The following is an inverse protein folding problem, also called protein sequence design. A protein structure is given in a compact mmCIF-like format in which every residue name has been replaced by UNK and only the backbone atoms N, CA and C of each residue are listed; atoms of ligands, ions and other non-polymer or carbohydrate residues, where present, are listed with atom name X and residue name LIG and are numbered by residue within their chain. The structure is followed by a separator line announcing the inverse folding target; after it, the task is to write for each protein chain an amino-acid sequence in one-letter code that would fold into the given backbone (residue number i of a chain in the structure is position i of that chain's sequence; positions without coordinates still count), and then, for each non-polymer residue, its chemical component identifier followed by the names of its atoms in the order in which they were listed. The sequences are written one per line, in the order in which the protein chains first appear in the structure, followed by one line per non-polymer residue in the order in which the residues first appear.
data_IF_000967988315
#
_entry.id   IF_000967988315
#
_cell.length_a   1.000
_cell.length_b   1.000
_cell.length_c   1.000
_cell.angle_alpha   90.00
_cell.angle_beta   90.00
_cell.angle_gamma   90.00
#
_symmetry.space_group_name_H-M   'P 1'
#
loop_
_entity.id
_entity.type
_entity.pdbx_description
1 polymer ?
#
# COMPACT_ATOMS: atom_id res chain seq x y z
N UNK A 1 13.82 -12.75 -10.46
CA UNK A 1 13.52 -11.31 -10.20
C UNK A 1 12.90 -10.82 -11.21
N UNK A 2 11.74 -10.25 -11.32
CA UNK A 2 11.34 -9.31 -12.35
C UNK A 2 12.41 -7.87 -12.67
N UNK A 3 12.27 -7.29 -12.99
CA UNK A 3 12.89 -6.18 -13.33
C UNK A 3 13.58 -5.58 -12.23
N UNK A 4 14.95 -5.60 -11.84
CA UNK A 4 15.67 -4.97 -10.58
C UNK A 4 15.06 -3.03 -10.40
N UNK A 5 14.76 -2.39 -11.13
CA UNK A 5 14.14 -1.14 -10.91
C UNK A 5 12.46 -0.97 -10.58
N UNK A 6 11.86 -1.73 -10.71
CA UNK A 6 10.44 -1.51 -10.46
C UNK A 6 10.23 -1.23 -9.05
N UNK A 7 10.91 -2.41 -8.20
CA UNK A 7 10.45 -1.75 -6.66
C UNK A 7 10.83 -0.41 -6.35
N UNK A 8 12.19 0.34 -6.76
CA UNK A 8 12.59 1.44 -6.43
C UNK A 8 11.70 2.24 -7.10
N UNK A 9 11.17 2.39 -8.41
CA UNK A 9 10.43 2.97 -8.81
C UNK A 9 8.72 3.15 -8.38
N UNK A 10 8.22 2.48 -7.65
CA UNK A 10 6.79 2.12 -7.12
C UNK A 10 7.56 2.92 -5.88
N UNK A 11 8.56 2.70 -5.28
CA UNK A 11 8.22 3.43 -3.78
C UNK A 11 8.92 4.73 -4.50
N UNK A 12 9.47 5.31 -5.19
CA UNK A 12 9.89 6.97 -5.33
C UNK A 12 8.60 7.45 -5.85
N UNK A 13 7.86 6.47 -6.49
CA UNK A 13 6.14 7.38 -6.88
C UNK A 13 5.38 7.87 -5.30
N UNK A 14 5.39 6.87 -4.28
CA UNK A 14 5.16 7.35 -3.26
C UNK A 14 5.68 8.51 -2.33
N UNK A 15 7.36 8.44 -2.21
CA UNK A 15 7.93 9.30 -1.66
C UNK A 15 7.95 10.66 -2.50
N UNK A 16 7.76 10.60 -3.71
CA UNK A 16 7.77 12.03 -4.52
C UNK A 16 6.32 12.52 -4.20
N UNK A 17 5.09 11.75 -3.72
CA UNK A 17 3.96 12.41 -3.27
C UNK A 17 3.81 13.00 -1.80
N UNK A 18 5.09 12.39 -1.29
CA UNK A 18 5.33 12.96 0.08
C UNK A 18 6.19 14.28 -0.07
N UNK A 19 7.35 14.15 -0.46
CA UNK A 19 8.13 15.11 -0.76
C UNK A 19 7.56 16.34 -1.20
N UNK A 20 6.96 16.19 -2.28
CA UNK A 20 7.50 17.42 -3.41
C UNK A 20 5.52 17.76 -3.16
N UNK A 21 4.81 16.89 -3.43
CA UNK A 21 3.57 17.45 -3.48
C UNK A 21 2.83 17.58 -2.01
N UNK A 22 3.41 17.22 -0.80
CA UNK A 22 2.85 17.95 0.56
C UNK A 22 1.87 16.96 0.78
N UNK A 23 1.22 15.77 0.58
CA UNK A 23 0.73 14.78 0.80
C UNK A 23 1.37 13.99 2.39
N UNK A 24 0.42 14.71 3.65
CA UNK A 24 1.02 14.07 4.73
C UNK A 24 0.17 12.87 5.53
N UNK A 25 -1.18 12.90 4.66
CA UNK A 25 -2.43 11.87 5.55
C UNK A 25 -1.71 10.44 5.47
N UNK A 26 -1.14 9.79 6.25
CA UNK A 26 -0.81 8.76 6.42
C UNK A 26 -1.42 7.74 5.68
N UNK A 27 -2.55 7.16 6.30
CA UNK A 27 -3.70 6.60 5.27
C UNK A 27 -3.90 6.77 3.98
N UNK A 28 -3.75 7.68 3.56
CA UNK A 28 -3.31 7.66 1.98
C UNK A 28 -2.23 7.28 1.27
N UNK A 29 -0.79 7.41 1.77
CA UNK A 29 0.73 6.91 1.87
C UNK A 29 0.39 5.63 1.95
N UNK A 30 -0.64 4.80 2.55
CA UNK A 30 -0.01 3.69 3.28
C UNK A 30 -1.24 2.41 2.10
N UNK A 31 -2.56 3.46 1.44
CA UNK A 31 -2.72 3.18 0.75
C UNK A 31 -2.44 3.33 -0.94
N UNK A 32 -1.45 4.30 -0.66
CA UNK A 32 -0.71 4.19 -2.23
C UNK A 32 0.08 2.50 -2.45
N UNK A 33 0.84 2.61 -0.84
CA UNK A 33 1.69 1.47 -0.96
C UNK A 33 0.85 0.18 -1.39
N UNK A 34 -0.23 -0.51 -0.45
CA UNK A 34 -1.28 -1.19 -0.74
C UNK A 34 -1.31 -1.02 -2.83
N UNK A 35 -1.75 -0.22 -2.82
CA UNK A 35 -2.44 -0.26 -4.62
C UNK A 35 -0.83 -0.46 -5.35
N UNK A 36 -0.06 0.48 -4.95
CA UNK A 36 1.61 0.25 -5.82
C UNK A 36 2.33 -1.14 -5.93
N UNK A 37 2.12 -1.61 -4.74
CA UNK A 37 2.75 -3.31 -4.80
C UNK A 37 1.95 -4.27 -5.16
N UNK A 38 0.55 -4.27 -4.72
CA UNK A 38 -0.51 -5.12 -4.86
C UNK A 38 -0.79 -5.31 -6.67
N UNK A 39 -0.63 -4.27 -8.00
CA UNK A 39 -0.84 -3.89 -9.10
C UNK A 39 0.25 -3.89 -9.88
N UNK A 40 2.02 -3.66 -8.97
CA UNK A 40 3.09 -3.53 -9.39
C UNK A 40 3.60 -4.45 -10.06
N UNK A 41 3.05 -5.77 -10.15
CA UNK A 41 3.80 -7.28 -10.28
C UNK A 41 5.39 -7.00 -10.30
N UNK A 42 5.76 -6.90 -9.12
CA UNK A 42 6.44 -6.20 -8.70
C UNK A 42 7.88 -7.38 -8.95
N UNK A 43 7.00 -8.94 -7.86
CA UNK A 43 7.88 -10.08 -7.44
C UNK A 43 6.94 -11.00 -8.66
N UNK A 44 7.70 -12.32 -8.52
CA UNK A 44 7.08 -13.35 -9.05
C UNK A 44 5.65 -13.60 -8.70
N UNK A 45 5.99 -13.89 -6.96
CA UNK A 45 5.00 -14.45 -6.84
C UNK A 45 4.71 -13.10 -5.09
N UNK A 46 3.84 -12.92 -4.51
CA UNK A 46 3.93 -12.85 -3.15
C UNK A 46 3.77 -11.02 -3.27
N UNK A 47 3.18 -10.19 -4.21
CA UNK A 47 2.85 -8.90 -4.33
C UNK A 47 1.87 -8.54 -3.57
N UNK A 48 0.64 -9.51 -3.47
CA UNK A 48 -0.35 -8.69 -2.35
C UNK A 48 0.03 -9.01 -0.70
N UNK A 49 0.73 -10.51 -0.54
CA UNK A 49 1.07 -10.65 1.11
C UNK A 49 2.35 -8.96 1.19
N UNK A 50 3.35 -9.21 0.32
CA UNK A 50 4.49 -7.52 0.48
C UNK A 50 3.40 -6.85 0.86
N UNK A 51 2.25 -6.39 -0.31
CA UNK A 51 1.78 -5.40 -0.24
C UNK A 51 1.00 -4.88 0.81
N UNK A 52 0.17 -6.17 1.53
CA UNK A 52 -0.40 -5.92 3.04
C UNK A 52 0.51 -5.43 4.42
N UNK A 53 2.01 -6.16 4.10
CA UNK A 53 2.86 -6.34 4.94
C UNK A 53 3.45 -4.51 5.24
N UNK A 54 3.71 -4.32 3.98
CA UNK A 54 4.24 -3.14 4.14
C UNK A 54 3.36 -2.17 4.30
N UNK A 55 2.05 -2.18 4.03
CA UNK A 55 1.18 -1.20 4.65
C UNK A 55 0.65 -0.77 6.03
N UNK A 56 0.78 -2.19 6.63
CA UNK A 56 0.24 -2.25 8.10
C UNK A 56 1.92 -1.83 8.94
N UNK A 57 2.60 -2.19 8.21
CA UNK A 57 4.17 -1.88 8.97
C UNK A 57 4.62 0.05 8.46
N UNK A 58 4.12 0.32 7.39
CA UNK A 58 3.96 1.73 7.23
C UNK A 58 3.24 2.79 8.40
N UNK A 59 2.25 2.01 8.82
CA UNK A 59 1.40 2.71 9.83
C UNK A 59 1.60 2.18 11.21
N UNK A 60 2.37 1.25 11.04
CA UNK A 60 3.24 1.17 12.85
C UNK A 60 4.20 1.75 13.25
N UNK A 61 5.16 1.83 11.46
CA UNK A 61 5.90 3.04 11.84
C UNK A 61 5.72 4.28 11.86
N UNK A 62 4.69 4.37 12.01
CA UNK A 62 3.62 6.27 12.63
C UNK A 62 3.13 6.39 13.06
N UNK A 63 3.18 5.32 14.10
CA UNK A 63 2.89 5.19 15.42
C UNK A 63 0.93 5.01 15.76
N UNK A 64 0.90 4.30 13.93
CA UNK A 64 -0.81 3.69 13.71
C UNK A 64 -0.29 1.87 13.99
N UNK A 65 -0.89 1.43 14.74
CA UNK A 65 -1.36 0.22 15.23
C UNK A 65 -2.13 -0.30 14.56
N UNK A 66 -2.48 -1.24 13.29
CA UNK A 66 -3.38 -1.98 12.74
C UNK A 66 -2.96 -3.41 12.64
N UNK A 67 -3.56 -3.81 13.60
CA UNK A 67 -3.39 -5.41 14.17
C UNK A 67 -3.99 -5.82 12.64
N UNK A 68 -3.08 -7.36 12.09
CA UNK A 68 -3.92 -7.99 11.16
C UNK A 68 -5.02 -8.65 11.03
N UNK A 69 -5.95 -8.64 10.19
CA UNK A 69 -7.07 -8.94 10.50
C UNK A 69 -7.48 -9.34 8.54
N UNK A 70 -9.27 -10.36 9.03
CA UNK A 70 -8.92 -11.17 7.71
C UNK A 70 -9.87 -9.69 6.67
N UNK A 71 -10.30 -8.76 7.04
CA UNK A 71 -10.79 -7.83 6.79
C UNK A 71 -9.91 -7.20 5.42
N UNK A 72 -8.16 -6.93 6.23
CA UNK A 72 -7.45 -6.64 5.51
C UNK A 72 -6.86 -7.40 4.21
N UNK A 73 -7.08 -8.62 4.77
CA UNK A 73 -6.57 -9.29 3.85
C UNK A 73 -7.63 -9.58 2.94
N UNK A 74 -8.76 -9.31 2.75
CA UNK A 74 -9.58 -8.63 1.84
C UNK A 74 -10.18 -7.48 1.08
N UNK A 75 -9.28 -6.36 1.62
CA UNK A 75 -9.37 -5.42 1.03
C UNK A 75 -7.89 -5.35 0.22
N UNK A 76 -6.95 -5.87 0.63
CA UNK A 76 -6.22 -5.95 -0.51
C UNK A 76 -6.17 -6.82 -1.40
N UNK A 77 -7.39 -8.11 -1.65
CA UNK A 77 -7.73 -8.79 -2.88
C UNK A 77 -8.33 -7.61 -3.68
N UNK A 78 -9.62 -7.30 -3.00
CA UNK A 78 -10.09 -5.80 -3.79
C UNK A 78 -9.40 -4.68 -4.51
N UNK A 79 -8.55 -4.07 -3.55
CA UNK A 79 -7.54 -3.01 -4.75
C UNK A 79 -6.32 -3.63 -5.56
N UNK A 80 -6.17 -5.29 -5.31
CA UNK A 80 -5.64 -6.18 -6.46
C UNK A 80 -6.30 -5.94 -7.50
N UNK A 81 -7.26 -6.28 -7.36
CA UNK A 81 -8.39 -6.98 -8.45
C UNK A 81 -8.93 -5.55 -9.29
N UNK A 82 -8.56 -3.92 -8.79
CA UNK A 82 -8.85 -2.85 -9.07
C UNK A 82 -10.04 -2.71 -8.95
N UNK A 83 -10.97 -3.02 -7.76
CA UNK A 83 -12.23 -3.05 -7.53
C UNK A 83 -12.33 -1.51 -6.35
N UNK A 84 -11.17 -1.04 -6.04
CA UNK A 84 -11.16 -0.15 -5.03
C UNK A 84 -10.06 0.82 -5.64
N UNK A 85 -10.70 2.28 -5.40
CA UNK A 85 -9.83 3.43 -5.34
C UNK A 85 -9.06 3.77 -4.37
N UNK A 86 -7.86 4.51 -4.75
CA UNK A 86 -7.24 5.08 -3.81
C UNK A 86 -7.92 5.84 -2.12
N UNK A 87 -8.56 6.34 -2.34
CA UNK A 87 -9.33 6.60 -1.50
C UNK A 87 -10.43 6.08 -0.60
N UNK A 88 -10.81 5.34 -1.01
CA UNK A 88 -11.73 3.99 -0.93
C UNK A 88 -10.79 3.20 0.59
N UNK A 89 -9.79 2.74 -0.43
CA UNK A 89 -8.65 2.21 0.54
C UNK A 89 -8.02 2.61 1.98
N UNK A 90 -8.06 4.11 1.65
CA UNK A 90 -7.39 5.04 2.94
C UNK A 90 -8.54 4.77 3.81
N UNK A 91 -10.09 4.82 3.40
CA UNK A 91 -11.06 5.13 4.37
C UNK A 91 -10.98 4.06 5.25
N UNK A 92 -10.95 3.15 4.31
CA UNK A 92 -10.85 1.49 4.96
C UNK A 92 -9.99 1.50 5.99
N UNK A 93 -8.67 1.66 5.78
CA UNK A 93 -7.45 1.47 6.40
C UNK A 93 -7.66 2.59 7.84
N UNK A 94 -8.61 4.21 7.45
CA UNK A 94 -8.55 4.59 8.60
C UNK A 94 -9.99 4.73 9.66
N UNK A 95 -10.53 3.76 8.98
CA UNK A 95 -11.98 3.18 10.11
C UNK A 95 -11.72 2.11 10.94
N UNK A 96 -10.67 1.41 10.55
CA UNK A 96 -9.95 0.17 11.26
C UNK A 96 -9.72 0.50 13.01
#
# INVERSE_FOLDING_TARGET
MPDRGRAEALLYRVLNKYVYEGINDLYLLAAMHLLAISRGHIFNDGNKRTALFITLLFLRRNGIDLPGSHHFVQLTVDAAAGQLSLDEIAEQLRLA
#
